data_IF_427540726750
#
_entry.id   IF_427540726750
#
_cell.length_a   1.000
_cell.length_b   1.000
_cell.length_c   1.000
_cell.angle_alpha   90.00
_cell.angle_beta   90.00
_cell.angle_gamma   90.00
#
_symmetry.space_group_name_H-M   'P 1'
#
loop_
_entity.id
_entity.type
_entity.pdbx_description
1 polymer ?
#
# COMPACT_ATOMS: atom_id res chain seq x y z
N UNK A 1 -5.63 -5.07 12.53
CA UNK A 1 -6.38 -3.76 12.50
C UNK A 1 -7.63 -4.32 11.60
N UNK A 2 -9.22 -3.89 11.75
CA UNK A 2 -10.52 -4.12 11.17
C UNK A 2 -10.40 -2.61 10.39
N UNK A 3 -10.96 -3.15 8.86
CA UNK A 3 -11.25 -1.97 8.32
C UNK A 3 -12.84 -2.01 7.65
N UNK A 4 -13.57 -2.62 8.54
CA UNK A 4 -15.20 -2.41 8.95
C UNK A 4 -15.30 -1.15 9.54
N UNK A 5 -16.55 -0.62 8.87
CA UNK A 5 -16.79 0.89 8.75
C UNK A 5 -15.88 2.32 8.26
N UNK A 6 -14.85 1.70 7.53
CA UNK A 6 -13.95 2.89 7.72
C UNK A 6 -13.36 3.35 5.69
N UNK A 7 -12.81 4.37 6.14
CA UNK A 7 -12.81 5.12 4.72
C UNK A 7 -11.25 4.51 4.41
N UNK A 8 -11.27 4.25 2.72
CA UNK A 8 -9.67 3.87 2.80
C UNK A 8 -9.85 4.86 0.76
N UNK A 9 -8.55 5.72 1.17
CA UNK A 9 -8.01 6.20 0.05
C UNK A 9 -6.62 5.40 -0.59
N UNK A 10 -6.94 5.56 -1.68
CA UNK A 10 -6.03 4.30 -2.73
C UNK A 10 -5.57 5.38 -3.89
N UNK A 11 -4.41 5.52 -3.68
CA UNK A 11 -3.52 6.57 -4.98
C UNK A 11 -3.29 5.02 -5.96
N UNK A 12 -3.63 5.42 -7.48
CA UNK A 12 -3.25 3.90 -8.19
C UNK A 12 -4.88 2.97 -8.13
N UNK A 13 -5.87 3.26 -7.66
CA UNK A 13 -7.16 2.49 -7.59
C UNK A 13 -7.31 2.12 -8.75
N UNK A 14 -7.30 3.03 -10.60
CA UNK A 14 -8.16 2.57 -10.75
C UNK A 14 -8.22 1.50 -11.97
N UNK A 15 -6.96 0.67 -11.47
CA UNK A 15 -6.69 -0.38 -12.42
C UNK A 15 -5.59 -1.59 -11.92
N UNK A 16 -5.70 -2.57 -12.28
CA UNK A 16 -4.34 -3.93 -11.81
C UNK A 16 -4.57 -4.33 -9.98
N UNK A 17 -3.49 -3.85 -9.68
CA UNK A 17 -3.51 -4.08 -8.24
C UNK A 17 -4.07 -3.54 -7.59
N UNK A 18 -3.98 -2.29 -7.87
CA UNK A 18 -4.98 -0.86 -6.79
C UNK A 18 -6.39 -1.06 -7.03
N UNK A 19 -7.31 -1.78 -8.12
CA UNK A 19 -8.53 -2.14 -8.23
C UNK A 19 -9.06 -3.37 -7.18
N UNK A 20 -8.14 -4.36 -7.44
CA UNK A 20 -8.09 -5.39 -6.24
C UNK A 20 -8.00 -4.91 -4.87
N UNK A 21 -7.37 -4.25 -4.57
CA UNK A 21 -7.33 -3.86 -3.08
C UNK A 21 -8.40 -2.86 -2.89
N UNK A 22 -8.69 -1.80 -3.66
CA UNK A 22 -10.00 -1.38 -3.81
C UNK A 22 -11.79 -2.52 -3.45
N UNK A 23 -11.26 -3.36 -4.08
CA UNK A 23 -12.52 -4.63 -4.23
C UNK A 23 -12.39 -5.45 -2.98
N UNK A 24 -11.03 -5.48 -2.21
CA UNK A 24 -10.76 -6.13 -1.33
C UNK A 24 -10.89 -5.66 0.13
N UNK A 25 -10.67 -4.61 -0.30
CA UNK A 25 -11.12 -3.19 1.04
C UNK A 25 -13.19 -3.65 1.36
N UNK A 26 -13.76 -3.38 0.31
CA UNK A 26 -15.18 -3.24 0.15
C UNK A 26 -15.56 -4.54 1.10
N UNK A 27 -14.58 -5.75 0.12
CA UNK A 27 -15.23 -7.19 1.10
C UNK A 27 -15.43 -7.40 2.24
N UNK A 28 -14.26 -6.65 3.00
CA UNK A 28 -13.51 -6.77 3.85
C UNK A 28 -14.41 -5.62 5.19
N UNK A 29 -15.28 -4.88 4.34
CA UNK A 29 -16.25 -3.97 4.90
C UNK A 29 -15.78 -2.51 4.91
N UNK A 30 -15.04 -2.08 4.26
CA UNK A 30 -15.04 -0.62 4.38
C UNK A 30 -15.93 0.08 3.94
N UNK A 31 -16.55 1.09 4.34
CA UNK A 31 -17.46 2.06 4.36
C UNK A 31 -17.27 3.02 3.19
N UNK A 32 -16.19 3.42 2.93
CA UNK A 32 -16.30 4.45 1.72
C UNK A 32 -14.59 4.03 0.68
N UNK A 33 -14.40 3.99 -0.50
CA UNK A 33 -13.00 3.99 -1.33
C UNK A 33 -13.27 5.26 -1.72
N UNK A 34 -12.06 5.78 -1.73
CA UNK A 34 -11.35 7.04 -2.33
C UNK A 34 -10.81 6.80 -3.59
N UNK A 35 -10.77 6.84 -4.71
CA UNK A 35 -9.67 6.17 -6.03
C UNK A 35 -8.73 7.14 -6.30
N UNK A 36 -7.54 7.18 -6.50
CA UNK A 36 -6.61 8.45 -6.99
C UNK A 36 -5.97 7.82 -8.20
N UNK A 37 -5.73 8.62 -9.04
CA UNK A 37 -4.95 8.23 -10.79
C UNK A 37 -5.41 9.67 -11.34
N UNK A 38 -4.19 9.20 -12.51
CA UNK A 38 -4.08 9.86 -13.62
C UNK A 38 -5.15 9.90 -14.81
N UNK A 39 -5.35 8.86 -14.60
CA UNK A 39 -6.76 8.36 -15.76
C UNK A 39 -8.05 8.64 -16.10
N UNK A 40 -8.74 9.98 -15.77
CA UNK A 40 -10.00 9.97 -15.84
C UNK A 40 -10.90 8.94 -15.52
N UNK A 41 -10.89 8.71 -17.09
CA UNK A 41 -11.71 6.91 -17.86
C UNK A 41 -11.55 5.75 -17.20
N UNK A 42 -10.16 5.78 -16.89
CA UNK A 42 -9.86 4.36 -16.08
C UNK A 42 -10.71 4.43 -14.82
N UNK A 43 -10.49 6.02 -13.86
CA UNK A 43 -11.08 6.08 -12.60
C UNK A 43 -12.46 6.15 -12.48
N UNK A 44 -12.96 6.54 -13.55
CA UNK A 44 -14.65 6.13 -13.71
C UNK A 44 -15.43 4.97 -13.95
N UNK A 45 -14.50 3.98 -14.96
CA UNK A 45 -14.51 2.62 -15.25
C UNK A 45 -14.53 2.03 -13.71
N UNK A 46 -13.33 1.91 -13.11
CA UNK A 46 -13.29 1.55 -11.64
C UNK A 46 -14.17 1.99 -10.82
N UNK A 47 -14.70 2.83 -10.64
CA UNK A 47 -15.97 3.84 -10.30
C UNK A 47 -17.38 2.77 -10.01
N UNK A 48 -17.42 2.73 -11.47
CA UNK A 48 -18.49 2.29 -11.85
C UNK A 48 -19.01 0.32 -11.02
N UNK A 49 -17.76 -0.17 -11.90
CA UNK A 49 -17.52 -1.43 -11.45
C UNK A 49 -17.47 -1.73 -10.05
N UNK A 50 -17.24 -0.90 -9.19
CA UNK A 50 -17.25 -0.86 -7.36
C UNK A 50 -18.53 -0.37 -7.24
N UNK A 51 -19.25 0.35 -8.02
CA UNK A 51 -20.68 0.85 -7.12
C UNK A 51 -21.52 0.03 -7.73
N UNK A 52 -21.64 -1.18 -8.95
CA UNK A 52 -22.17 -1.88 -9.41
C UNK A 52 -21.86 -3.26 -8.01
N UNK A 53 -21.04 -3.14 -7.45
CA UNK A 53 -20.80 -4.47 -6.36
C UNK A 53 -21.46 -3.50 -4.63
N UNK A 54 -21.85 -2.30 -4.91
CA UNK A 54 -22.51 -1.62 -3.83
C UNK A 54 -21.51 -1.05 -2.84
N UNK A 55 -20.06 -0.92 -3.66
CA UNK A 55 -19.43 0.25 -2.96
C UNK A 55 -19.52 1.27 -2.89
N UNK A 56 -19.55 2.40 -1.80
CA UNK A 56 -18.73 3.72 -2.38
C UNK A 56 -18.52 4.14 -2.70
N UNK A 57 -17.66 4.84 -3.32
CA UNK A 57 -16.97 5.18 -4.56
C UNK A 57 -16.95 6.43 -5.10
N UNK A 58 -16.27 7.73 -4.40
CA UNK A 58 -15.16 8.77 -4.67
C UNK A 58 -14.07 8.36 -5.71
N UNK A 59 -13.79 9.24 -6.86
CA UNK A 59 -12.70 9.29 -7.66
C UNK A 59 -12.21 10.63 -7.84
N UNK A 60 -10.86 10.73 -7.51
CA UNK A 60 -10.28 12.07 -8.05
C UNK A 60 -9.26 11.79 -8.80
N UNK A 61 -8.55 12.64 -9.45
CA UNK A 61 -7.19 13.12 -10.43
C UNK A 61 -6.09 13.23 -9.46
N UNK A 62 -4.98 12.65 -9.50
CA UNK A 62 -3.70 12.39 -8.71
C UNK A 62 -2.72 12.04 -9.33
N UNK A 63 -1.66 12.63 -9.32
CA UNK A 63 0.00 12.41 -10.03
C UNK A 63 0.51 11.88 -8.93
N UNK A 64 1.04 10.99 -8.22
CA UNK A 64 2.11 10.28 -7.57
C UNK A 64 3.43 11.23 -7.53
N UNK A 65 3.36 11.74 -8.52
CA UNK A 65 4.86 12.23 -9.48
C UNK A 65 4.83 13.71 -8.93
N UNK A 66 3.61 14.37 -8.75
CA UNK A 66 3.64 15.90 -8.49
C UNK A 66 2.99 16.42 -7.29
N UNK A 67 4.04 17.00 -6.56
CA UNK A 67 3.96 17.33 -4.99
C UNK A 67 2.75 18.16 -4.95
N UNK A 68 2.37 18.86 -5.92
CA UNK A 68 1.02 20.06 -6.10
C UNK A 68 0.33 19.07 -6.45
N UNK A 69 -0.02 17.93 -7.11
CA UNK A 69 -1.05 17.33 -7.12
C UNK A 69 -1.46 16.27 -6.06
N UNK A 70 -0.50 15.73 -5.86
CA UNK A 70 -0.63 15.34 -4.25
C UNK A 70 -0.90 16.22 -2.95
N UNK A 71 -0.86 17.47 -2.87
CA UNK A 71 -0.84 18.16 -1.81
C UNK A 71 -2.83 18.29 -2.30
N UNK A 72 -2.87 19.54 -3.34
CA UNK A 72 -4.22 18.77 -4.01
C UNK A 72 -5.76 17.87 -3.70
N UNK A 73 -4.61 16.84 -3.96
CA UNK A 73 -5.80 15.23 -3.80
C UNK A 73 -5.71 15.25 -2.27
N UNK A 74 -5.04 15.10 -0.96
CA UNK A 74 -5.07 15.65 -0.01
C UNK A 74 -5.60 16.51 0.65
N UNK A 75 -5.48 17.82 0.44
CA UNK A 75 -6.38 19.11 0.98
C UNK A 75 -7.96 19.01 0.56
N UNK A 76 -8.25 18.53 -0.65
CA UNK A 76 -9.64 17.62 -0.64
C UNK A 76 -10.49 16.56 0.09
N UNK A 77 -9.79 15.49 0.28
CA UNK A 77 -10.56 14.12 0.46
C UNK A 77 -10.86 14.86 1.94
N UNK A 78 -12.51 14.02 2.11
CA UNK A 78 -12.61 13.93 3.79
C UNK A 78 -11.51 13.12 4.48
N UNK A 79 -11.65 13.08 5.54
CA UNK A 79 -11.27 12.20 6.46
C UNK A 79 -11.17 11.00 6.41
N UNK A 80 -9.83 10.40 5.98
CA UNK A 80 -9.93 8.84 5.83
C UNK A 80 -8.92 8.20 7.02
N UNK A 81 -9.50 6.49 7.20
CA UNK A 81 -8.80 6.08 8.49
C UNK A 81 -7.50 5.29 7.38
N UNK A 82 -7.20 4.84 6.06
CA UNK A 82 -5.98 4.44 5.84
C UNK A 82 -5.83 4.84 4.33
N UNK A 83 -4.59 5.05 4.02
CA UNK A 83 -3.67 5.58 2.96
C UNK A 83 -3.70 4.16 2.18
N UNK A 84 -3.49 3.71 0.99
CA UNK A 84 -3.08 3.01 0.21
C UNK A 84 -1.90 3.75 -1.10
N UNK A 85 -0.63 3.79 -1.00
CA UNK A 85 -0.31 4.00 -2.09
C UNK A 85 0.39 2.93 -2.80
N UNK A 86 -0.17 2.50 -4.54
CA UNK A 86 0.36 1.85 -4.79
C UNK A 86 1.42 2.56 -6.65
N UNK A 87 2.93 2.55 -6.98
CA UNK A 87 3.07 3.11 -8.03
C UNK A 87 3.99 1.65 -8.53
N UNK A 88 4.04 1.61 -9.69
CA UNK A 88 4.98 0.64 -10.65
C UNK A 88 5.26 1.35 -11.19
N UNK A 89 6.88 1.31 -11.57
CA UNK A 89 7.39 2.06 -12.70
C UNK A 89 7.74 1.15 -13.88
N UNK A 90 7.35 1.66 -14.81
CA UNK A 90 7.50 0.99 -16.27
C UNK A 90 9.06 0.42 -16.47
N UNK A 91 8.99 -0.91 -16.95
CA UNK A 91 10.01 -1.59 -17.38
C UNK A 91 10.23 -2.73 -16.15
N UNK A 92 9.01 -2.20 -14.49
CA UNK A 92 9.47 -3.23 -13.73
C UNK A 92 8.81 -4.61 -13.80
N UNK A 93 9.86 -5.62 -13.59
CA UNK A 93 9.13 -7.25 -13.79
C UNK A 93 8.19 -7.40 -13.17
N UNK A 94 6.87 -8.31 -13.59
CA UNK A 94 5.11 -8.18 -13.50
C UNK A 94 5.02 -8.86 -11.89
N UNK A 95 6.36 -9.28 -11.16
CA UNK A 95 5.98 -9.97 -9.57
C UNK A 95 6.01 -8.75 -8.39
N UNK A 96 6.89 -7.45 -8.99
CA UNK A 96 7.59 -6.91 -8.04
C UNK A 96 6.11 -5.91 -7.40
N UNK A 97 4.78 -5.74 -7.96
CA UNK A 97 4.06 -4.81 -6.66
C UNK A 97 3.69 -6.06 -6.11
N UNK A 98 3.41 -7.11 -6.28
CA UNK A 98 2.98 -7.89 -5.33
C UNK A 98 3.65 -8.29 -4.39
N UNK A 99 5.48 -8.45 -4.89
CA UNK A 99 6.25 -8.52 -3.29
C UNK A 99 6.41 -7.66 -2.73
N UNK A 100 6.62 -6.13 -3.01
CA UNK A 100 6.61 -5.19 -2.23
C UNK A 100 5.28 -5.02 -1.75
N UNK A 101 3.95 -5.01 -1.88
CA UNK A 101 3.01 -5.23 -0.99
C UNK A 101 3.09 -6.25 0.22
N UNK A 102 3.84 -7.86 -0.32
CA UNK A 102 4.08 -8.26 0.48
C UNK A 102 4.73 -7.96 1.54
N UNK A 103 6.06 -7.27 1.47
CA UNK A 103 7.36 -6.84 2.24
C UNK A 103 6.50 -5.77 3.17
N UNK A 104 5.84 -4.66 2.38
CA UNK A 104 4.74 -3.63 3.36
C UNK A 104 4.06 -4.52 4.73
N UNK A 105 2.88 -5.29 4.27
CA UNK A 105 2.48 -6.34 5.05
C UNK A 105 3.03 -6.27 6.09
N UNK A 106 4.57 -7.43 5.76
CA UNK A 106 5.25 -8.17 6.91
C UNK A 106 5.63 -6.81 7.33
N UNK A 107 6.17 -6.08 7.19
CA UNK A 107 6.15 -4.85 7.87
C UNK A 107 5.44 -4.80 8.95
N UNK A 108 4.19 -4.53 8.99
CA UNK A 108 3.02 -3.72 9.25
C UNK A 108 2.74 -4.91 10.55
N UNK A 109 2.25 -5.95 9.77
CA UNK A 109 2.26 -7.25 10.53
C UNK A 109 3.30 -7.72 12.19
N UNK A 110 4.52 -7.65 11.14
CA UNK A 110 5.32 -7.85 13.03
C UNK A 110 6.21 -6.73 13.36
N UNK A 111 5.68 -5.38 12.67
CA UNK A 111 5.99 -4.43 13.31
C UNK A 111 7.57 -3.81 13.34
N UNK A 112 8.09 -4.46 12.27
CA UNK A 112 9.51 -4.72 12.35
C UNK A 112 9.88 -4.07 11.12
N UNK A 113 10.96 -4.27 10.31
CA UNK A 113 11.67 -4.03 9.13
C UNK A 113 11.13 -5.73 8.47
N UNK A 114 11.19 -6.16 7.12
CA UNK A 114 11.09 -7.34 6.64
C UNK A 114 12.18 -7.71 6.66
N UNK A 115 13.40 -7.24 6.37
CA UNK A 115 14.58 -7.66 6.89
C UNK A 115 14.77 -8.48 7.74
N UNK A 116 14.21 -8.46 9.13
CA UNK A 116 14.84 -8.97 10.50
C UNK A 116 13.77 -9.85 10.23
N UNK A 117 12.77 -10.51 9.90
CA UNK A 117 12.16 -11.44 9.68
C UNK A 117 13.09 -12.98 8.51
N UNK A 118 13.75 -11.64 6.93
CA UNK A 118 14.60 -12.55 6.39
C UNK A 118 15.78 -13.12 7.31
N UNK A 119 16.31 -12.40 8.01
CA UNK A 119 17.67 -12.55 8.54
C UNK A 119 16.98 -13.70 10.21
N UNK A 120 15.82 -14.16 10.21
CA UNK A 120 15.43 -15.01 11.74
C UNK A 120 15.13 -16.21 10.85
N UNK A 121 14.35 -16.11 9.64
CA UNK A 121 14.59 -17.53 8.49
C UNK A 121 15.92 -17.89 8.69
N UNK A 122 17.09 -17.34 7.88
CA UNK A 122 18.23 -16.96 7.34
C UNK A 122 19.13 -17.92 8.81
N UNK A 123 18.76 -17.59 10.03
CA UNK A 123 19.36 -18.09 11.28
C UNK A 123 18.73 -19.77 11.64
N UNK A 124 18.62 -20.71 10.35
CA UNK A 124 18.13 -21.76 10.67
C UNK A 124 16.94 -22.09 11.18
N UNK A 125 15.60 -21.23 11.19
CA UNK A 125 14.65 -21.13 11.30
C UNK A 125 13.45 -21.52 10.08
N UNK A 126 13.53 -22.45 9.04
CA UNK A 126 12.95 -22.42 7.89
C UNK A 126 11.78 -22.66 7.80
N UNK A 127 10.83 -23.33 9.09
CA UNK A 127 9.64 -23.45 9.23
C UNK A 127 8.81 -22.42 9.18
N UNK A 128 9.21 -21.15 9.82
CA UNK A 128 8.28 -20.10 9.67
C UNK A 128 8.29 -19.42 8.43
N UNK A 129 8.63 -20.22 7.15
CA UNK A 129 7.95 -20.05 5.82
C UNK A 129 6.50 -20.04 5.75
N UNK A 130 6.26 -21.58 6.61
CA UNK A 130 4.51 -21.46 6.94
C UNK A 130 3.81 -20.46 7.41
N UNK A 131 4.47 -19.10 7.96
CA UNK A 131 4.10 -18.19 8.18
C UNK A 131 2.72 -17.42 8.03
N UNK A 132 1.49 -17.60 8.12
CA UNK A 132 0.53 -17.00 7.07
C UNK A 132 0.29 -15.37 6.88
N UNK A 133 0.73 -15.00 6.25
CA UNK A 133 0.73 -13.82 5.17
C UNK A 133 1.67 -12.60 6.09
N UNK A 134 2.61 -13.60 5.84
CA UNK A 134 4.49 -12.36 6.14
C UNK A 134 5.49 -12.96 4.71
N UNK A 135 6.05 -12.44 4.19
CA UNK A 135 7.12 -12.82 3.39
C UNK A 135 8.32 -12.64 4.02
N UNK A 136 9.70 -13.54 3.83
CA UNK A 136 11.04 -12.84 4.53
C UNK A 136 12.22 -12.55 3.29
N UNK A 137 11.38 -11.16 3.00
CA UNK A 137 12.01 -10.61 1.81
C UNK A 137 12.43 -9.01 2.34
N UNK A 138 13.67 -8.84 2.12
CA UNK A 138 14.33 -7.90 2.43
C UNK A 138 13.53 -6.58 1.51
N UNK A 139 12.72 -5.20 2.23
CA UNK A 139 12.83 -4.41 1.44
C UNK A 139 11.25 -3.49 2.27
N UNK A 140 10.44 -4.06 2.81
CA UNK A 140 9.46 -3.61 3.68
C UNK A 140 10.25 -2.96 5.28
N UNK A 141 9.37 -1.50 5.55
CA UNK A 141 9.78 -1.29 6.79
C UNK A 141 8.77 -0.47 7.12
N UNK A 142 8.53 -0.54 9.02
CA UNK A 142 7.45 -0.08 9.46
C UNK A 142 7.35 1.45 9.33
N UNK A 143 5.99 2.22 9.50
CA UNK A 143 5.80 3.71 9.43
C UNK A 143 5.86 4.00 11.03
N UNK A 144 6.41 4.73 12.00
CA UNK A 144 6.04 5.26 13.33
C UNK A 144 5.57 6.82 13.53
N UNK A 145 4.78 6.89 14.37
CA UNK A 145 4.36 8.25 15.42
C UNK A 145 4.08 8.03 16.33
N UNK A 146 4.78 8.88 17.06
CA UNK A 146 5.13 8.57 18.38
C UNK A 146 4.72 7.86 19.20
N UNK A 147 5.62 7.04 18.53
CA UNK A 147 6.22 5.48 18.49
C UNK A 147 5.08 4.65 18.93
N UNK A 148 4.07 4.56 17.79
CA UNK A 148 3.27 3.77 17.37
C UNK A 148 3.14 3.17 16.09
N UNK A 149 3.22 2.47 15.59
CA UNK A 149 3.55 1.86 14.32
C UNK A 149 1.87 1.86 13.74
N UNK A 150 2.21 3.13 12.45
CA UNK A 150 0.69 3.76 11.68
C UNK A 150 0.62 3.19 10.28
N UNK A 151 1.21 2.76 9.87
CA UNK A 151 1.84 1.60 8.82
C UNK A 151 3.00 1.48 8.37
N UNK A 152 3.15 0.97 7.30
CA UNK A 152 4.34 -0.10 6.70
C UNK A 152 4.53 0.80 4.86
N UNK A 153 5.84 0.88 4.50
CA UNK A 153 6.32 1.03 3.23
C UNK A 153 6.81 -0.18 3.05
N UNK A 154 6.63 -0.68 1.52
CA UNK A 154 7.22 -1.68 0.82
C UNK A 154 7.75 -1.48 -0.40
N UNK A 155 9.24 -1.50 -1.00
CA UNK A 155 9.71 -1.45 -2.25
C UNK A 155 10.26 -2.46 -3.13
N UNK A 156 9.86 -2.83 -4.32
CA UNK A 156 10.64 -4.10 -4.72
C UNK A 156 10.67 -3.52 -6.33
N UNK A 157 12.16 -4.22 -6.56
CA UNK A 157 12.59 -3.67 -8.00
C UNK A 157 13.83 -4.24 -8.27
N UNK A 158 15.11 -3.63 -7.02
CA UNK A 158 16.40 -3.69 -7.04
C UNK A 158 16.38 -4.95 -6.13
N UNK A 159 18.03 -4.77 -5.91
CA UNK A 159 18.34 -5.82 -4.72
C UNK A 159 18.07 -5.35 -3.39
N UNK A 160 17.46 -6.14 -2.21
CA UNK A 160 16.95 -5.84 -1.20
C UNK A 160 17.75 -4.50 -0.40
N UNK A 161 18.98 -4.32 -0.10
CA UNK A 161 19.23 -3.48 0.68
C UNK A 161 18.99 -1.47 -0.41
N UNK A 162 19.15 -2.15 -1.61
CA UNK A 162 18.36 -0.82 -2.06
C UNK A 162 16.49 -0.56 -1.95
N UNK A 163 15.82 -1.68 -2.52
CA UNK A 163 14.74 -1.67 -1.68
C UNK A 163 14.21 -0.54 -0.46
N UNK A 164 15.22 -1.22 0.38
CA UNK A 164 15.13 -0.74 1.95
C UNK A 164 15.35 0.61 1.98
N UNK A 165 16.52 0.95 1.06
CA UNK A 165 16.95 2.46 1.37
C UNK A 165 15.49 3.54 0.66
N UNK A 166 15.43 2.99 -0.14
CA UNK A 166 13.74 3.66 -0.71
C UNK A 166 12.76 3.58 0.16
N UNK A 167 12.66 2.29 0.64
CA UNK A 167 11.53 2.43 1.93
C UNK A 167 11.54 3.29 3.16
N UNK A 168 12.56 3.38 3.64
CA UNK A 168 13.49 3.63 4.96
C UNK A 168 13.23 5.36 5.05
N UNK A 169 13.82 5.96 3.37
CA UNK A 169 13.59 7.54 3.00
C UNK A 169 11.86 8.18 2.30
N UNK A 170 11.20 6.65 1.84
CA UNK A 170 9.83 7.36 1.66
C UNK A 170 9.00 7.00 3.56
N UNK A 171 9.73 6.32 4.32
CA UNK A 171 8.86 6.07 6.06
C UNK A 171 9.36 7.25 6.60
N UNK A 172 10.70 8.25 6.47
CA UNK A 172 11.10 9.06 7.20
C UNK A 172 10.36 10.84 6.96
N UNK A 173 9.99 10.42 5.32
CA UNK A 173 9.11 11.37 5.39
C UNK A 173 7.69 11.69 6.08
N UNK A 174 7.11 11.02 7.10
CA UNK A 174 5.62 10.76 7.89
C UNK A 174 6.18 11.18 9.24
N UNK A 175 7.38 10.35 9.60
CA UNK A 175 7.77 10.88 10.99
C UNK A 175 8.05 12.55 11.06
N UNK A 176 6.71 12.82 11.65
CA UNK A 176 6.11 14.28 11.90
C UNK A 176 5.56 14.22 13.20
#
# INVERSE_FOLDING_TARGET
MSIQGKTIAIIGGSSGFGRRVAQQAHEAGAQHLILGGRDAQRLQQAKDELSALGAKVTIQEVDAHNETSLRGFFDSLPRFDHLVALEKVDGAIGISPAVAQAKARTAALLQSPSKDFEDFINSGRPSFLSTPGVTPLEGGVPISVDGQVVGAVGVSGAHGANDSQVAKAAAAAVDR
#
